data_IF_997355420087
#
_entry.id   IF_997355420087
#
_cell.length_a   1.000
_cell.length_b   1.000
_cell.length_c   1.000
_cell.angle_alpha   90.00
_cell.angle_beta   90.00
_cell.angle_gamma   90.00
#
_symmetry.space_group_name_H-M   'P 1'
#
loop_
_entity.id
_entity.type
_entity.pdbx_description
1 polymer ?
#
# COMPACT_ATOMS: atom_id res chain seq x y z
N UNK A 1 55.88 -16.64 -46.82
CA UNK A 1 54.99 -16.96 -46.54
C UNK A 1 54.05 -16.38 -45.80
N UNK A 2 53.64 -15.15 -46.53
CA UNK A 2 52.54 -13.88 -45.85
C UNK A 2 51.06 -13.95 -47.05
N UNK A 3 50.36 -15.11 -47.13
CA UNK A 3 49.29 -15.25 -48.63
C UNK A 3 47.76 -15.36 -47.54
N UNK A 4 47.63 -15.47 -46.47
CA UNK A 4 46.48 -15.83 -46.08
C UNK A 4 45.75 -14.81 -44.98
N UNK A 5 46.04 -13.75 -45.04
CA UNK A 5 45.55 -12.76 -44.49
C UNK A 5 45.23 -11.41 -45.08
N UNK A 6 44.89 -11.74 -46.70
CA UNK A 6 44.45 -10.50 -47.46
C UNK A 6 43.58 -11.11 -48.74
N UNK A 7 42.94 -11.79 -47.94
CA UNK A 7 40.94 -12.17 -48.94
C UNK A 7 40.20 -12.15 -47.82
N UNK A 8 40.05 -11.68 -46.49
CA UNK A 8 38.65 -12.07 -45.86
C UNK A 8 37.80 -10.46 -45.44
N UNK A 9 38.87 -9.67 -45.52
CA UNK A 9 38.54 -8.24 -45.84
C UNK A 9 37.82 -7.86 -47.01
N UNK A 10 37.66 -8.02 -47.83
CA UNK A 10 37.52 -7.61 -49.37
C UNK A 10 35.58 -8.18 -49.35
N UNK A 11 35.28 -9.49 -48.77
CA UNK A 11 34.27 -10.21 -48.79
C UNK A 11 33.05 -9.27 -47.92
N UNK A 12 33.33 -8.26 -47.40
CA UNK A 12 32.83 -7.54 -46.56
C UNK A 12 32.25 -6.38 -46.90
N UNK A 13 32.77 -5.34 -48.11
CA UNK A 13 32.14 -4.65 -48.58
C UNK A 13 31.22 -4.05 -49.61
N UNK A 14 30.91 -5.54 -50.39
CA UNK A 14 30.20 -5.40 -51.67
C UNK A 14 28.53 -5.88 -50.87
N UNK A 15 28.29 -6.00 -49.70
CA UNK A 15 26.80 -6.59 -48.96
C UNK A 15 25.74 -5.62 -48.83
N UNK A 16 26.85 -4.18 -48.56
CA UNK A 16 26.16 -3.03 -47.95
C UNK A 16 25.29 -1.98 -49.33
N UNK A 17 26.43 -2.46 -50.26
CA UNK A 17 24.99 -1.40 -51.25
C UNK A 17 24.08 -2.21 -52.18
N UNK A 18 24.20 -3.30 -52.21
CA UNK A 18 22.65 -4.05 -53.06
C UNK A 18 21.95 -4.09 -52.16
N UNK A 19 20.89 -3.34 -51.32
CA UNK A 19 19.83 -3.41 -50.67
C UNK A 19 18.70 -1.92 -51.11
N UNK A 20 19.24 -0.88 -51.84
CA UNK A 20 18.99 0.49 -52.30
C UNK A 20 18.22 0.49 -53.22
N UNK A 21 17.58 -0.64 -53.78
CA UNK A 21 16.57 -0.22 -54.72
C UNK A 21 15.52 -1.43 -54.95
N UNK A 22 14.12 -1.10 -54.47
CA UNK A 22 13.12 -1.68 -54.58
C UNK A 22 12.16 -1.69 -53.88
N UNK A 23 10.75 -0.50 -53.26
CA UNK A 23 9.88 -0.65 -52.60
C UNK A 23 9.48 0.84 -53.26
N UNK A 24 8.66 1.09 -53.81
CA UNK A 24 7.93 2.39 -54.13
C UNK A 24 6.16 1.76 -53.78
N UNK A 25 6.00 2.57 -52.92
CA UNK A 25 4.29 2.53 -53.32
C UNK A 25 3.50 1.63 -52.18
N UNK A 26 3.17 1.91 -50.68
CA UNK A 26 1.73 1.96 -50.68
C UNK A 26 1.83 3.14 -49.57
N UNK A 27 1.22 4.48 -49.99
CA UNK A 27 0.59 5.28 -48.96
C UNK A 27 -0.25 4.30 -47.93
N UNK A 28 -0.55 3.82 -47.23
CA UNK A 28 -1.42 3.51 -46.07
C UNK A 28 -1.95 4.93 -45.50
N UNK A 29 -3.11 5.25 -45.93
CA UNK A 29 -3.74 6.50 -45.23
C UNK A 29 -4.11 5.96 -43.18
N UNK A 30 -3.71 6.20 -42.79
CA UNK A 30 -3.52 5.42 -41.25
C UNK A 30 -4.65 7.14 -40.55
N UNK A 31 -6.01 6.38 -40.65
CA UNK A 31 -7.39 7.25 -40.48
C UNK A 31 -6.60 7.25 -38.49
N UNK A 32 -6.52 8.59 -37.94
CA UNK A 32 -6.74 9.13 -36.77
C UNK A 32 -7.86 8.80 -36.03
N UNK A 33 -7.69 7.16 -35.58
CA UNK A 33 -8.73 6.79 -34.07
C UNK A 33 -8.17 7.91 -33.36
N UNK A 34 -9.25 8.83 -32.68
CA UNK A 34 -8.82 9.71 -31.50
C UNK A 34 -9.77 8.42 -30.98
N UNK A 35 -8.77 7.87 -29.94
CA UNK A 35 -9.12 6.93 -29.02
C UNK A 35 -9.77 8.37 -27.49
N UNK A 36 -11.22 8.14 -27.55
CA UNK A 36 -11.72 8.99 -26.46
C UNK A 36 -10.47 8.12 -25.44
N UNK A 37 -10.75 9.26 -24.38
CA UNK A 37 -10.10 8.78 -23.17
C UNK A 37 -11.07 7.62 -21.94
N UNK A 38 -10.73 6.62 -21.95
CA UNK A 38 -12.05 5.93 -21.66
C UNK A 38 -11.95 6.72 -20.26
N UNK A 39 -12.76 6.76 -19.63
CA UNK A 39 -13.28 7.32 -18.23
C UNK A 39 -12.86 6.41 -17.63
N UNK A 40 -11.97 6.51 -16.59
CA UNK A 40 -11.73 5.61 -15.30
C UNK A 40 -13.14 4.94 -14.71
N UNK A 41 -13.08 3.76 -14.38
CA UNK A 41 -14.54 3.46 -14.01
C UNK A 41 -14.17 4.06 -12.08
N UNK A 42 -15.54 5.03 -11.72
CA UNK A 42 -15.52 5.40 -10.37
C UNK A 42 -14.85 4.56 -9.26
N UNK A 43 -14.31 4.54 -8.81
CA UNK A 43 -13.67 4.37 -7.46
C UNK A 43 -14.73 3.87 -6.78
N UNK A 44 -14.38 2.06 -6.61
CA UNK A 44 -15.25 1.64 -5.83
C UNK A 44 -15.69 1.80 -4.23
N UNK A 45 -17.27 2.43 -4.64
CA UNK A 45 -17.51 3.16 -2.90
C UNK A 45 -16.56 2.07 -1.84
N UNK A 46 -16.07 3.06 -1.05
CA UNK A 46 -15.54 2.15 0.15
C UNK A 46 -16.85 1.73 0.84
N UNK A 47 -17.02 0.58 0.65
CA UNK A 47 -17.58 -0.40 1.75
C UNK A 47 -17.12 -0.03 3.06
N UNK A 48 -17.82 0.71 3.97
CA UNK A 48 -17.14 0.60 4.97
C UNK A 48 -17.11 -0.72 5.90
N UNK A 49 -15.68 -0.54 6.72
CA UNK A 49 -15.86 -1.74 7.29
C UNK A 49 -16.85 -2.12 8.33
N UNK A 50 -17.96 -3.16 7.85
CA UNK A 50 -19.12 -3.43 8.63
C UNK A 50 -18.39 -3.80 10.66
N UNK A 51 -18.10 -2.87 11.00
CA UNK A 51 -17.68 -2.84 12.71
C UNK A 51 -19.01 -3.53 13.08
N UNK A 52 -19.04 -5.10 12.88
CA UNK A 52 -20.13 -5.67 13.75
C UNK A 52 -19.60 -6.21 14.96
N UNK A 53 -19.38 -4.95 16.33
CA UNK A 53 -20.24 -5.79 17.37
C UNK A 53 -20.08 -5.05 18.61
N UNK A 54 -21.77 -4.52 19.20
CA UNK A 54 -22.07 -5.10 20.36
C UNK A 54 -21.72 -4.25 21.88
N UNK A 55 -20.97 -3.20 21.25
CA UNK A 55 -21.28 -1.96 22.57
C UNK A 55 -21.88 -1.10 22.40
N UNK A 56 -22.87 -0.55 23.20
CA UNK A 56 -23.81 0.22 23.19
C UNK A 56 -23.10 1.66 23.49
N UNK A 57 -22.27 2.61 23.01
CA UNK A 57 -21.92 3.61 23.29
C UNK A 57 -21.30 3.88 21.34
N UNK A 58 -22.36 5.21 21.96
CA UNK A 58 -22.33 5.63 20.33
C UNK A 58 -20.81 5.50 19.69
N UNK A 59 -20.59 5.68 18.47
CA UNK A 59 -19.71 5.18 17.27
C UNK A 59 -18.87 6.32 17.62
N UNK A 60 -19.36 7.77 17.45
CA UNK A 60 -18.09 8.98 17.37
C UNK A 60 -17.47 9.16 18.67
N UNK A 61 -17.99 8.83 20.41
CA UNK A 61 -16.91 8.62 21.53
C UNK A 61 -16.27 7.95 21.57
N UNK A 62 -15.70 6.87 20.92
CA UNK A 62 -14.26 6.05 20.48
C UNK A 62 -14.06 5.29 19.43
N UNK A 63 -14.43 6.72 18.41
CA UNK A 63 -13.81 5.95 16.95
C UNK A 63 -12.46 5.87 16.50
N UNK A 64 -11.46 7.23 17.85
CA UNK A 64 -10.03 7.04 17.59
C UNK A 64 -9.53 6.09 18.34
N UNK A 65 -10.41 5.11 19.35
CA UNK A 65 -9.65 4.33 20.44
C UNK A 65 -9.61 2.80 19.90
N UNK A 66 -8.20 2.39 19.76
CA UNK A 66 -7.90 0.82 19.84
C UNK A 66 -8.63 -0.13 20.88
N UNK A 67 -9.57 -0.58 20.63
CA UNK A 67 -10.13 -1.57 21.61
C UNK A 67 -9.30 -2.66 22.00
N UNK A 68 -8.94 -2.76 23.04
CA UNK A 68 -8.33 -3.76 23.41
C UNK A 68 -9.09 -4.87 23.63
N UNK A 69 -9.02 -6.09 23.48
CA UNK A 69 -10.22 -7.56 23.58
C UNK A 69 -9.56 -7.97 25.27
N UNK A 70 -10.62 -7.97 26.03
CA UNK A 70 -11.30 -8.32 27.04
C UNK A 70 -11.02 -9.60 27.71
N UNK A 71 -10.40 -10.45 26.39
CA UNK A 71 -10.25 -11.81 26.60
C UNK A 71 -9.34 -12.62 24.99
N UNK A 72 -8.82 -13.78 25.87
CA UNK A 72 -8.38 -14.24 24.06
C UNK A 72 -9.32 -14.50 22.87
N UNK A 73 -10.45 -15.34 23.67
CA UNK A 73 -11.41 -15.95 23.23
C UNK A 73 -11.94 -14.23 22.19
N UNK A 74 -12.41 -13.50 22.37
CA UNK A 74 -12.60 -12.28 21.61
C UNK A 74 -11.29 -11.95 20.90
N UNK A 75 -10.25 -11.89 21.14
CA UNK A 75 -9.16 -11.30 20.24
C UNK A 75 -9.32 -12.44 18.75
N UNK A 76 -9.34 -13.79 18.70
CA UNK A 76 -9.49 -14.53 18.27
C UNK A 76 -10.62 -14.49 17.76
N UNK A 77 -11.92 -14.32 17.86
CA UNK A 77 -13.26 -13.69 17.18
C UNK A 77 -13.01 -12.86 16.12
N UNK A 78 -12.19 -11.62 16.71
CA UNK A 78 -12.24 -10.77 15.80
C UNK A 78 -10.91 -10.83 14.54
N UNK A 79 -9.90 -11.37 14.71
CA UNK A 79 -9.37 -11.83 13.62
C UNK A 79 -9.90 -12.67 12.78
N UNK A 80 -10.41 -13.76 13.12
CA UNK A 80 -11.56 -14.20 12.76
C UNK A 80 -12.77 -13.90 11.25
N UNK A 81 -12.89 -13.04 12.15
CA UNK A 81 -13.94 -11.69 11.33
C UNK A 81 -13.34 -11.01 10.27
N UNK A 82 -11.88 -10.77 11.10
CA UNK A 82 -11.16 -9.81 9.23
C UNK A 82 -10.19 -10.74 8.68
N UNK A 83 -10.73 -12.19 8.74
CA UNK A 83 -10.03 -13.01 7.49
C UNK A 83 -8.22 -13.36 8.29
N UNK A 84 -8.07 -13.15 9.59
CA UNK A 84 -6.98 -12.87 9.87
C UNK A 84 -6.20 -14.48 10.41
N UNK A 85 -6.03 -15.14 10.25
CA UNK A 85 -4.60 -16.40 10.35
C UNK A 85 -3.72 -15.89 11.46
N UNK A 86 -3.72 -17.06 12.41
CA UNK A 86 -3.08 -16.73 13.56
C UNK A 86 -2.08 -18.29 13.79
N UNK A 87 -0.78 -18.63 14.53
CA UNK A 87 -0.71 -19.83 14.73
C UNK A 87 -1.64 -20.17 15.57
N UNK A 88 -2.02 -21.47 15.69
CA UNK A 88 -2.75 -22.49 16.44
C UNK A 88 -2.01 -22.45 17.92
N UNK A 89 -0.57 -22.49 18.64
CA UNK A 89 -0.13 -22.44 19.93
C UNK A 89 0.73 -20.34 19.78
N UNK A 90 0.11 -19.43 19.70
CA UNK A 90 -0.22 -18.17 19.58
C UNK A 90 -0.49 -18.22 21.10
N UNK A 91 0.51 -17.50 22.04
CA UNK A 91 0.63 -16.62 22.83
C UNK A 91 -0.24 -15.44 22.85
N UNK A 92 -0.48 -15.46 24.30
CA UNK A 92 -1.62 -14.06 24.27
C UNK A 92 -0.97 -12.62 23.89
N UNK A 93 0.40 -12.68 24.08
CA UNK A 93 0.87 -11.23 23.56
C UNK A 93 0.96 -11.25 21.95
N UNK A 94 1.14 -12.28 21.27
CA UNK A 94 1.29 -12.61 20.06
C UNK A 94 -0.39 -12.14 19.61
N UNK A 95 -1.66 -12.62 20.17
CA UNK A 95 -2.93 -12.59 19.82
C UNK A 95 -3.02 -11.05 19.66
N UNK A 96 -3.22 -10.52 21.00
CA UNK A 96 -3.05 -9.09 20.99
C UNK A 96 -1.82 -8.03 20.65
N UNK A 97 -0.90 -8.45 19.95
CA UNK A 97 -0.10 -7.60 19.07
C UNK A 97 -0.55 -7.98 17.50
N UNK A 98 -1.31 -9.05 17.02
CA UNK A 98 -1.96 -9.29 15.79
C UNK A 98 -3.52 -8.51 15.80
N UNK A 99 -3.99 -8.59 16.92
CA UNK A 99 -5.31 -7.85 17.06
C UNK A 99 -5.41 -6.47 17.13
N UNK A 100 -4.43 -5.58 17.48
CA UNK A 100 -3.69 -4.55 17.50
C UNK A 100 -3.68 -3.83 16.01
N UNK A 101 -2.61 -4.43 15.40
CA UNK A 101 -2.42 -4.46 14.20
C UNK A 101 -3.37 -4.50 13.12
N UNK A 102 -4.24 -5.64 13.23
CA UNK A 102 -5.68 -5.52 12.49
C UNK A 102 -6.17 -4.72 12.53
N UNK A 103 -6.48 -3.66 13.85
CA UNK A 103 -7.43 -2.78 14.23
C UNK A 103 -7.17 -1.56 13.60
N UNK A 104 -5.53 -1.12 13.60
CA UNK A 104 -5.02 -0.24 12.46
C UNK A 104 -5.09 -0.73 11.18
N UNK A 105 -5.71 -1.65 9.99
CA UNK A 105 -5.35 -1.73 9.22
C UNK A 105 -3.80 -2.14 8.81
N UNK A 106 -3.28 -2.85 9.68
CA UNK A 106 -1.66 -2.41 9.30
C UNK A 106 -1.36 -4.37 8.67
N UNK A 107 -0.52 -4.63 7.49
CA UNK A 107 -0.10 -5.39 6.94
C UNK A 107 0.14 -6.57 8.00
N UNK A 108 0.21 -8.13 7.59
CA UNK A 108 0.43 -9.34 8.45
C UNK A 108 1.62 -9.68 7.47
N UNK A 109 3.08 -9.46 7.73
CA UNK A 109 4.07 -9.80 6.75
C UNK A 109 4.93 -11.46 6.60
N UNK A 110 4.23 -12.02 7.58
CA UNK A 110 4.43 -13.70 7.51
C UNK A 110 3.63 -14.17 6.62
N UNK A 111 2.27 -13.56 5.96
CA UNK A 111 1.95 -14.60 4.70
C UNK A 111 3.10 -14.37 3.55
N UNK A 112 3.52 -13.27 3.81
CA UNK A 112 4.80 -12.57 2.15
C UNK A 112 5.64 -14.11 2.35
N UNK A 113 6.51 -13.90 0.82
CA UNK A 113 7.22 -14.45 0.47
C UNK A 113 8.89 -13.93 0.62
N UNK A 114 9.92 -14.19 1.27
CA UNK A 114 10.93 -13.60 1.00
C UNK A 114 11.25 -12.29 -0.18
N UNK A 115 11.22 -12.68 -1.22
CA UNK A 115 11.09 -11.58 -1.56
C UNK A 115 10.39 -10.51 -1.99
N UNK A 116 9.16 -11.08 -1.64
CA UNK A 116 8.20 -9.90 -1.58
C UNK A 116 8.34 -8.90 0.02
N UNK A 117 8.88 -9.42 0.53
CA UNK A 117 9.38 -8.62 1.56
C UNK A 117 10.39 -7.91 1.47
N UNK A 118 11.58 -8.38 1.04
CA UNK A 118 12.35 -7.50 0.47
C UNK A 118 11.89 -6.27 -0.84
N UNK A 119 10.64 -6.55 -1.39
CA UNK A 119 10.56 -5.16 -2.44
C UNK A 119 9.89 -4.50 -1.26
N UNK A 120 9.41 -4.67 -0.62
CA UNK A 120 8.86 -3.73 0.50
C UNK A 120 9.80 -3.08 1.27
N UNK A 121 10.79 -3.55 1.80
CA UNK A 121 11.82 -2.90 2.31
C UNK A 121 12.65 -2.04 1.70
N UNK A 122 12.38 -2.28 0.32
CA UNK A 122 13.50 -1.60 -1.15
C UNK A 122 11.95 -0.45 -1.09
N UNK A 123 10.85 -0.56 -1.45
CA UNK A 123 9.68 0.88 -1.43
C UNK A 123 9.67 1.47 -0.80
N UNK A 124 9.82 1.03 0.50
CA UNK A 124 9.37 1.97 1.64
C UNK A 124 11.46 2.90 2.26
N UNK A 125 12.64 2.38 1.39
CA UNK A 125 13.70 3.07 1.81
C UNK A 125 13.97 2.47 2.95
N UNK A 126 13.77 1.19 3.20
CA UNK A 126 14.20 0.33 4.41
C UNK A 126 16.07 -0.36 4.37
N UNK A 127 16.58 0.32 4.97
CA UNK A 127 17.92 -0.09 4.81
C UNK A 127 18.30 -1.88 5.08
N UNK A 128 18.54 -2.23 3.40
CA UNK A 128 18.31 -3.73 3.72
C UNK A 128 19.70 -3.72 2.44
N UNK A 129 20.91 -4.70 2.74
CA UNK A 129 21.74 -4.50 1.92
C UNK A 129 21.91 -5.73 1.16
N UNK A 130 21.79 -5.33 0.11
CA UNK A 130 21.70 -6.20 -1.22
C UNK A 130 22.06 -7.18 -1.21
N UNK A 131 23.81 -7.55 -0.47
CA UNK A 131 24.41 -8.75 -0.44
C UNK A 131 23.98 -9.66 0.69
N UNK A 132 23.26 -8.91 1.72
CA UNK A 132 22.78 -9.99 2.97
C UNK A 132 21.28 -9.70 3.34
N UNK A 133 20.34 -9.68 2.13
CA UNK A 133 19.19 -9.42 2.69
C UNK A 133 18.45 -9.73 4.42
N UNK A 134 19.09 -10.39 5.16
CA UNK A 134 18.90 -10.27 6.17
C UNK A 134 17.60 -11.95 6.17
N UNK A 135 17.50 -12.56 7.36
CA UNK A 135 16.33 -13.81 7.50
C UNK A 135 14.98 -12.97 7.47
N UNK A 136 14.32 -14.20 6.99
CA UNK A 136 12.46 -13.87 6.80
C UNK A 136 12.16 -12.98 8.11
N UNK A 137 12.23 -13.63 9.19
CA UNK A 137 11.94 -13.08 10.36
C UNK A 137 12.89 -11.41 11.02
N UNK A 138 13.94 -11.49 10.11
CA UNK A 138 14.55 -9.90 10.75
C UNK A 138 14.00 -9.01 9.50
N UNK A 139 13.37 -9.18 8.06
CA UNK A 139 12.91 -8.28 7.35
C UNK A 139 11.40 -8.06 8.02
N UNK A 140 10.54 -9.39 8.42
CA UNK A 140 9.18 -8.91 9.10
C UNK A 140 9.42 -7.76 10.03
N UNK A 141 10.09 -8.07 10.78
CA UNK A 141 11.00 -7.71 12.32
C UNK A 141 11.17 -6.10 11.61
N UNK A 142 11.74 -5.85 10.71
CA UNK A 142 11.93 -4.27 10.62
C UNK A 142 10.97 -3.33 9.97
N UNK A 143 9.93 -4.62 9.21
CA UNK A 143 8.80 -3.86 8.51
C UNK A 143 7.50 -3.18 9.06
N UNK A 144 7.90 -4.35 10.22
CA UNK A 144 6.38 -4.23 11.75
C UNK A 144 6.94 -2.99 12.43
N UNK A 145 8.32 -2.87 12.65
CA UNK A 145 8.84 -1.89 13.49
C UNK A 145 8.66 -0.56 12.76
N UNK A 146 8.71 -0.28 11.31
CA UNK A 146 8.64 0.20 10.48
C UNK A 146 7.28 1.18 10.71
N UNK A 147 6.21 -0.01 10.44
CA UNK A 147 5.08 0.88 10.53
C UNK A 147 4.56 1.20 12.00
N UNK A 148 5.18 0.56 13.30
CA UNK A 148 4.80 1.26 14.53
C UNK A 148 5.54 2.55 14.96
N UNK A 149 6.54 2.82 14.09
CA UNK A 149 7.57 4.24 14.15
C UNK A 149 7.18 4.75 13.11
N UNK A 150 5.81 5.21 12.25
CA UNK A 150 5.87 5.85 11.57
C UNK A 150 5.53 6.95 11.81
N UNK A 151 5.53 8.04 11.58
CA UNK A 151 5.24 9.60 12.28
C UNK A 151 5.16 10.23 10.75
N UNK A 152 4.21 11.02 10.78
CA UNK A 152 3.92 11.93 9.84
C UNK A 152 4.72 13.53 10.31
N UNK A 153 5.98 13.61 10.18
CA UNK A 153 6.42 14.91 10.97
C UNK A 153 6.15 16.16 9.70
N UNK A 154 5.84 16.00 8.50
CA UNK A 154 5.57 17.10 7.80
C UNK A 154 3.90 17.20 7.41
N UNK A 155 2.76 16.93 8.21
CA UNK A 155 1.50 17.49 8.22
C UNK A 155 1.15 18.51 8.19
N UNK A 156 1.80 19.52 8.99
CA UNK A 156 1.65 20.88 9.09
C UNK A 156 2.02 21.77 7.84
N UNK A 157 2.90 20.93 7.13
CA UNK A 157 3.56 21.71 5.99
C UNK A 157 2.80 21.52 4.54
N UNK A 158 1.77 20.83 4.74
CA UNK A 158 1.01 20.54 3.54
C UNK A 158 -0.11 21.59 3.44
N UNK A 159 -0.61 22.16 2.24
CA UNK A 159 -1.54 22.97 2.18
C UNK A 159 -2.91 22.74 3.27
N UNK A 160 -3.21 23.85 3.68
CA UNK A 160 -4.86 23.12 4.57
C UNK A 160 -6.06 23.05 3.71
N UNK A 161 -5.79 23.13 1.99
CA UNK A 161 -7.37 22.20 1.79
C UNK A 161 -6.69 21.08 1.40
N UNK A 162 -5.31 20.57 1.42
CA UNK A 162 -5.37 18.72 1.86
C UNK A 162 -5.00 18.05 3.04
N UNK A 163 -4.96 19.28 3.78
CA UNK A 163 -5.31 18.77 5.63
C UNK A 163 -6.57 19.01 5.88
N UNK A 164 -8.12 19.86 5.19
CA UNK A 164 -8.96 19.49 5.33
C UNK A 164 -9.41 18.25 4.60
N UNK A 165 -8.66 18.01 3.16
CA UNK A 165 -9.16 16.53 2.68
C UNK A 165 -8.96 15.66 3.42
N UNK A 166 -7.79 15.21 3.92
CA UNK A 166 -7.23 14.54 4.88
C UNK A 166 -7.93 14.22 6.40
N UNK A 167 -9.04 15.32 6.83
CA UNK A 167 -9.54 15.36 8.13
C UNK A 167 -10.43 14.91 7.70
N UNK A 168 -11.64 15.20 6.30
CA UNK A 168 -12.86 14.88 5.83
C UNK A 168 -12.54 13.31 5.75
N UNK A 169 -11.65 13.38 5.31
CA UNK A 169 -11.96 11.06 4.73
C UNK A 169 -11.50 10.76 5.86
N UNK A 170 -10.99 11.18 7.36
CA UNK A 170 -10.40 10.65 8.12
C UNK A 170 -11.71 10.03 8.98
N UNK A 171 -12.66 11.48 9.31
CA UNK A 171 -13.98 11.68 9.87
C UNK A 171 -14.99 11.01 9.03
N UNK A 172 -15.11 10.57 7.58
CA UNK A 172 -15.96 10.09 6.72
C UNK A 172 -16.94 8.62 7.57
N UNK A 173 -16.62 7.90 8.45
CA UNK A 173 -16.84 6.39 8.60
C UNK A 173 -17.89 7.25 10.18
N UNK A 174 -17.35 8.27 10.64
CA UNK A 174 -17.98 8.51 11.96
C UNK A 174 -19.63 9.64 10.98
N UNK A 175 -20.63 8.73 11.97
CA UNK A 175 -21.97 9.39 11.36
C UNK A 175 -22.35 10.76 12.26
N UNK A 176 -22.31 11.44 11.32
CA UNK A 176 -22.36 13.16 12.09
C UNK A 176 -24.02 12.85 12.74
N UNK A 177 -24.67 11.76 12.55
CA UNK A 177 -26.26 12.19 13.86
C UNK A 177 -25.61 11.31 14.97
N UNK A 178 -24.36 10.53 15.24
CA UNK A 178 -24.24 9.95 16.39
C UNK A 178 -23.08 11.46 16.83
N UNK A 179 -22.94 12.83 16.56
CA UNK A 179 -22.49 13.44 17.43
C UNK A 179 -23.21 14.22 18.33
N UNK A 180 -22.81 13.97 19.15
CA UNK A 180 -23.49 14.71 20.77
C UNK A 180 -23.64 16.23 20.35
N UNK A 181 -24.64 17.05 20.31
CA UNK A 181 -24.74 18.24 20.41
C UNK A 181 -23.36 18.65 21.86
N UNK A 182 -21.94 18.86 21.71
CA UNK A 182 -21.77 19.16 22.56
C UNK A 182 -21.97 20.85 22.83
N UNK A 183 -22.42 21.20 24.00
CA UNK A 183 -22.67 22.64 24.29
C UNK A 183 -21.12 22.95 24.59
N UNK A 184 -21.19 24.04 23.84
CA UNK A 184 -19.66 24.91 23.93
C UNK A 184 -18.90 25.05 25.25
N UNK A 185 -18.15 25.49 25.81
CA UNK A 185 -17.80 25.63 27.23
C UNK A 185 -18.46 26.58 27.45
N UNK A 186 -19.25 26.82 28.46
CA UNK A 186 -20.04 27.86 28.98
C UNK A 186 -19.16 28.56 29.82
N UNK A 187 -18.48 29.72 29.18
CA UNK A 187 -17.39 30.93 30.29
C UNK A 187 -18.50 31.55 30.81
N UNK A 188 -18.89 30.97 32.30
CA UNK A 188 -19.36 32.47 33.43
C UNK A 188 -18.02 33.32 33.00
N UNK A 189 -18.85 34.51 32.43
CA UNK A 189 -17.50 35.81 32.68
C UNK A 189 -18.21 36.34 33.81
N UNK A 190 -17.87 36.46 35.05
CA UNK A 190 -17.92 37.70 36.32
C UNK A 190 -17.30 38.61 35.96
#
# INVERSE_FOLDING_TARGET
>A
MNDTLRTKHQARSTEQQTIMATSKGQMSTYATRRSTPTAWPPAPSPTPPRYVDGTTGSTSINYWKLIAPNSTAKAKKFLRQKGCRYPKKATQAVLLDLHSRAQRGLPRYHRFRLNELQLFCITRGLKTTTDNPGTKAQLIQLLQHADDTSTFPHFLDIPPELRVQIYTFHLQDLDPEDALPTQPPVTKVS
#
